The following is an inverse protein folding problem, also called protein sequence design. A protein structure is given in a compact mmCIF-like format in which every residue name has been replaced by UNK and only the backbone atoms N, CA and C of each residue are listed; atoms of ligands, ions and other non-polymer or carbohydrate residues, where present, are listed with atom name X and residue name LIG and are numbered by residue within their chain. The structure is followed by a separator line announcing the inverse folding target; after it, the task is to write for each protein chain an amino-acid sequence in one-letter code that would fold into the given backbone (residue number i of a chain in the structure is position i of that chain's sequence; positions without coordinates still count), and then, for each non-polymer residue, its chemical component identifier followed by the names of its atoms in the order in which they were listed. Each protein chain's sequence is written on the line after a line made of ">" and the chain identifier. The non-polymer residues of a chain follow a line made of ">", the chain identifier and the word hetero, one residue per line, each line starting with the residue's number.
data_IF_286030041261
#
_entry.id   IF_286030041261
#
_cell.length_a   1.000
_cell.length_b   1.000
_cell.length_c   1.000
_cell.angle_alpha   90.00
_cell.angle_beta   90.00
_cell.angle_gamma   90.00
#
_symmetry.space_group_name_H-M   'P 1'
#
loop_
_entity.id
_entity.type
_entity.pdbx_description
1 polymer ?
#
# COMPACT_ATOMS: atom_id res chain seq x y z
N UNK A 1 -1.79 -7.49 -25.38
CA UNK A 1 -2.44 -8.23 -24.36
C UNK A 1 -1.44 -8.68 -23.49
N UNK A 2 -1.02 -8.18 -21.82
CA UNK A 2 -0.32 -8.78 -21.37
C UNK A 2 -0.90 -9.45 -20.41
N UNK A 3 0.15 -10.62 -20.55
CA UNK A 3 0.21 -11.80 -19.99
C UNK A 3 -0.83 -11.88 -18.05
N UNK A 4 -1.79 -11.89 -18.22
CA UNK A 4 -2.24 -12.00 -16.86
C UNK A 4 -1.29 -12.75 -15.96
N UNK A 5 -0.66 -12.83 -15.06
CA UNK A 5 0.81 -13.45 -14.52
C UNK A 5 0.18 -14.19 -13.43
N UNK A 6 -0.47 -13.60 -12.59
CA UNK A 6 -1.83 -13.77 -11.82
C UNK A 6 -2.43 -15.02 -12.13
N UNK A 7 -3.47 -14.47 -12.85
CA UNK A 7 -4.39 -15.74 -13.81
C UNK A 7 -3.65 -16.71 -13.83
N UNK A 8 -2.70 -17.01 -14.38
CA UNK A 8 -1.51 -18.33 -14.19
C UNK A 8 -1.24 -18.94 -13.50
N UNK A 9 -1.15 -18.34 -12.50
CA UNK A 9 -0.68 -18.67 -11.32
C UNK A 9 -2.06 -19.71 -10.32
N UNK A 10 -3.39 -18.48 -10.38
CA UNK A 10 -4.25 -19.18 -10.01
C UNK A 10 -4.73 -20.33 -10.37
N UNK A 11 -5.21 -20.55 -11.82
CA UNK A 11 -5.37 -21.73 -13.05
C UNK A 11 -4.35 -22.96 -12.55
N UNK A 12 -3.15 -22.52 -12.18
CA UNK A 12 -2.70 -23.75 -11.89
C UNK A 12 -3.07 -24.56 -10.33
N UNK A 13 -4.10 -24.26 -9.72
CA UNK A 13 -4.75 -24.65 -8.18
C UNK A 13 -3.48 -24.75 -7.14
N UNK A 14 -2.84 -23.64 -7.64
CA UNK A 14 -1.71 -23.24 -6.34
C UNK A 14 -2.00 -22.51 -5.75
N UNK A 15 -3.35 -22.44 -4.83
CA UNK A 15 -3.91 -21.40 -3.74
C UNK A 15 -4.24 -22.38 -2.83
N UNK A 16 -5.75 -23.11 -2.94
CA UNK A 16 -6.85 -23.65 -1.92
C UNK A 16 -6.54 -24.43 -1.38
N UNK A 17 -6.04 -25.76 -2.23
CA UNK A 17 -6.07 -27.08 -2.16
C UNK A 17 -4.40 -27.58 -1.85
N UNK A 18 -3.37 -26.62 -1.62
CA UNK A 18 -1.94 -27.32 -1.17
C UNK A 18 -1.67 -27.57 -0.04
N UNK A 19 -0.80 -28.63 -0.23
CA UNK A 19 -0.60 -29.16 1.23
C UNK A 19 1.00 -28.14 1.66
N UNK A 20 1.51 -28.31 3.26
CA UNK A 20 2.25 -27.74 3.32
C UNK A 20 3.69 -27.87 2.78
N UNK A 21 3.94 -28.92 1.80
CA UNK A 21 4.97 -29.01 1.26
C UNK A 21 4.75 -27.97 0.10
N UNK A 22 3.46 -27.95 -0.62
CA UNK A 22 3.28 -27.49 -1.45
C UNK A 22 3.57 -25.85 -1.76
N UNK A 23 2.88 -25.57 -0.82
CA UNK A 23 3.04 -23.96 -0.06
C UNK A 23 4.30 -23.45 -0.07
N UNK A 24 5.54 -24.43 0.48
CA UNK A 24 6.65 -24.05 0.34
C UNK A 24 7.18 -24.29 -0.73
N UNK A 25 6.94 -25.22 -1.85
CA UNK A 25 7.80 -25.10 -3.11
C UNK A 25 7.00 -23.67 -4.03
N UNK A 26 6.21 -23.38 -3.37
CA UNK A 26 5.45 -21.58 -3.83
C UNK A 26 6.31 -20.59 -3.12
N UNK A 27 6.12 -20.74 -2.42
CA UNK A 27 7.15 -19.81 -1.53
C UNK A 27 8.77 -19.61 -2.08
N UNK A 28 9.63 -20.88 -2.67
CA UNK A 28 10.42 -20.84 -2.99
C UNK A 28 10.69 -20.83 -4.46
N UNK A 29 9.55 -21.12 -4.99
CA UNK A 29 9.07 -20.10 -6.58
C UNK A 29 9.66 -18.77 -6.57
N UNK A 30 8.63 -18.39 -5.70
CA UNK A 30 8.33 -16.66 -5.63
C UNK A 30 9.70 -15.78 -5.32
N UNK A 31 10.41 -16.41 -4.12
CA UNK A 31 11.75 -16.10 -3.92
C UNK A 31 12.44 -16.10 -5.28
N UNK A 32 12.60 -17.55 -5.80
CA UNK A 32 13.90 -17.53 -6.96
C UNK A 32 13.14 -16.72 -8.05
N UNK A 33 12.74 -16.30 -8.50
CA UNK A 33 11.53 -15.45 -9.43
C UNK A 33 11.68 -13.80 -8.67
N UNK A 34 11.30 -13.50 -7.87
CA UNK A 34 11.66 -12.35 -7.57
C UNK A 34 13.11 -11.98 -8.17
N UNK A 35 14.20 -12.52 -7.32
CA UNK A 35 15.52 -12.29 -8.06
C UNK A 35 16.00 -11.98 -9.39
N UNK A 36 15.08 -12.30 -10.36
CA UNK A 36 15.09 -11.52 -11.59
C UNK A 36 13.59 -10.54 -12.06
N UNK A 37 13.45 -9.92 -11.15
CA UNK A 37 12.38 -9.39 -11.04
C UNK A 37 13.04 -7.39 -10.57
N UNK A 38 12.93 -6.51 -12.10
CA UNK A 38 13.94 -5.95 -11.69
C UNK A 38 12.65 -4.13 -12.02
N UNK A 39 12.87 -3.17 -11.08
CA UNK A 39 12.53 -2.18 -11.66
C UNK A 39 12.80 -1.77 -12.90
N UNK A 40 11.97 -0.07 -13.92
CA UNK A 40 10.89 0.22 -13.30
C UNK A 40 9.27 -0.24 -13.40
N UNK A 41 9.01 -0.56 -11.98
CA UNK A 41 7.35 -0.70 -11.71
C UNK A 41 6.33 0.56 -11.72
N UNK A 42 5.22 0.39 -12.33
CA UNK A 42 4.02 1.64 -11.81
C UNK A 42 3.08 0.68 -11.00
N UNK A 43 3.24 1.42 -9.80
CA UNK A 43 2.08 0.83 -8.65
C UNK A 43 0.50 1.67 -8.65
N UNK A 44 -0.18 1.18 -8.77
CA UNK A 44 -1.30 1.83 -8.48
C UNK A 44 -1.63 3.06 -7.46
N UNK A 45 -1.98 4.01 -7.99
CA UNK A 45 -1.71 5.50 -7.64
C UNK A 45 -2.51 6.14 -7.02
N UNK A 46 -4.47 5.63 -6.47
CA UNK A 46 -4.78 6.32 -5.93
C UNK A 46 -4.78 6.14 -4.56
N UNK A 47 -4.46 4.65 -3.83
CA UNK A 47 -4.08 5.13 -2.55
C UNK A 47 -3.66 3.52 -2.12
N UNK A 48 -2.73 3.95 -1.17
CA UNK A 48 -1.88 2.33 -0.57
C UNK A 48 -1.55 3.15 0.99
N UNK A 49 -1.07 1.88 1.68
CA UNK A 49 -0.37 2.01 3.19
C UNK A 49 0.96 1.72 2.56
N UNK A 50 1.64 2.07 3.76
CA UNK A 50 3.20 1.56 3.78
C UNK A 50 3.53 0.68 5.39
N UNK A 51 4.19 -0.23 5.98
CA UNK A 51 5.15 -0.64 6.96
C UNK A 51 6.23 -1.07 6.90
N UNK A 52 7.09 -1.27 7.80
CA UNK A 52 8.69 -1.46 8.00
C UNK A 52 8.76 -2.91 7.32
N UNK A 53 9.40 -2.99 6.57
CA UNK A 53 9.84 -4.86 6.09
C UNK A 53 9.88 -5.46 7.07
N UNK A 54 10.33 -4.88 8.14
CA UNK A 54 11.41 -5.62 9.62
C UNK A 54 10.10 -6.62 10.52
N UNK A 55 8.68 -5.71 10.14
CA UNK A 55 7.95 -5.70 11.10
C UNK A 55 6.58 -6.13 10.59
N UNK A 56 6.56 -6.36 9.01
CA UNK A 56 5.38 -6.35 8.26
C UNK A 56 4.42 -7.67 8.81
N UNK A 57 4.58 -8.78 8.96
CA UNK A 57 3.77 -9.75 9.52
C UNK A 57 2.84 -9.56 10.57
N UNK A 58 2.96 -7.90 11.10
CA UNK A 58 1.54 -7.61 11.90
C UNK A 58 0.86 -6.58 11.23
N UNK A 59 0.99 -6.35 10.11
CA UNK A 59 -0.05 -6.26 9.00
C UNK A 59 -1.35 -6.78 8.71
N UNK A 60 -0.88 -8.23 8.83
CA UNK A 60 -2.22 -9.09 8.16
C UNK A 60 -2.48 -9.50 9.80
N UNK A 61 -2.47 -8.85 11.03
CA UNK A 61 -3.24 -8.92 12.75
C UNK A 61 -4.10 -7.55 11.95
N UNK A 62 -3.38 -6.51 12.01
CA UNK A 62 -4.02 -4.97 11.50
C UNK A 62 -5.04 -5.01 10.78
N UNK A 63 -5.27 -5.79 9.99
CA UNK A 63 -6.13 -5.70 8.73
C UNK A 63 -6.99 -6.98 8.73
N UNK A 64 -6.98 -7.78 9.43
CA UNK A 64 -7.84 -9.40 9.60
C UNK A 64 -7.12 -9.90 7.68
N UNK A 65 -6.12 -10.39 7.71
CA UNK A 65 -5.62 -10.88 6.43
C UNK A 65 -5.22 -12.10 6.39
N UNK A 66 -6.31 -13.12 5.73
CA UNK A 66 -5.92 -14.46 5.85
C UNK A 66 -5.55 -14.71 4.60
N UNK A 67 -5.12 -16.16 4.53
CA UNK A 67 -5.47 -16.94 2.99
C UNK A 67 -3.93 -17.01 2.33
N UNK A 68 -2.86 -16.09 3.12
CA UNK A 68 -1.39 -16.06 2.37
C UNK A 68 -1.29 -16.63 1.55
N UNK A 69 -0.84 -16.20 0.09
CA UNK A 69 0.10 -16.66 -1.05
C UNK A 69 1.09 -16.11 -0.99
N UNK A 70 2.49 -16.72 -1.52
CA UNK A 70 3.34 -16.14 -1.64
C UNK A 70 3.32 -16.00 -3.68
N UNK A 71 3.65 -14.38 -3.56
CA UNK A 71 3.71 -14.02 -5.71
C UNK A 71 4.81 -13.56 -5.66
N UNK A 72 5.30 -13.47 -6.87
CA UNK A 72 6.61 -12.28 -7.26
C UNK A 72 5.80 -10.74 -7.54
N UNK A 73 6.65 -9.76 -7.21
CA UNK A 73 6.39 -8.63 -7.76
C UNK A 73 5.05 -8.24 -9.25
N UNK A 74 5.38 -8.99 -10.07
CA UNK A 74 5.05 -8.47 -11.24
C UNK A 74 3.29 -9.64 -11.32
N UNK A 75 3.21 -10.67 -10.12
CA UNK A 75 1.91 -11.30 -9.98
C UNK A 75 1.20 -10.75 -9.06
N UNK A 76 2.05 -9.82 -7.78
CA UNK A 76 0.61 -9.04 -7.39
C UNK A 76 0.24 -7.68 -7.63
N UNK A 77 1.41 -7.00 -8.77
CA UNK A 77 0.50 -5.87 -9.75
C UNK A 77 -0.45 -5.81 -10.53
N UNK A 78 -0.97 -7.42 -10.68
CA UNK A 78 -2.48 -8.01 -11.24
C UNK A 78 -3.19 -7.96 -10.51
N UNK A 79 -3.31 -7.79 -9.20
CA UNK A 79 -4.30 -7.88 -7.86
C UNK A 79 -4.88 -6.62 -8.22
N UNK A 80 -4.09 -5.33 -8.47
CA UNK A 80 -4.92 -3.94 -8.42
C UNK A 80 -5.87 -4.10 -9.49
N UNK A 81 -5.72 -4.26 -10.67
CA UNK A 81 -6.86 -4.44 -11.24
C UNK A 81 -7.76 -5.12 -11.04
N UNK A 82 -7.81 -6.35 -9.98
CA UNK A 82 -8.80 -7.19 -10.05
C UNK A 82 -10.29 -6.20 -9.36
N UNK A 83 -11.90 -6.44 -10.11
CA UNK A 83 -12.80 -6.14 -9.71
C UNK A 83 -12.48 -6.19 -7.99
N UNK A 84 -13.59 -5.57 -7.46
CA UNK A 84 -13.88 -5.69 -6.32
C UNK A 84 -14.71 -6.50 -6.03
N UNK A 85 -14.89 -8.00 -4.69
CA UNK A 85 -15.05 -8.92 -4.06
C UNK A 85 -15.87 -8.76 -3.15
N UNK A 86 -16.71 -7.78 -2.75
CA UNK A 86 -17.53 -7.56 -1.27
C UNK A 86 -16.80 -8.82 -0.27
N UNK A 87 -16.51 -8.47 0.60
CA UNK A 87 -15.98 -9.54 1.60
C UNK A 87 -15.11 -10.89 1.29
N UNK A 88 -14.53 -10.42 0.17
CA UNK A 88 -13.58 -11.38 -0.04
C UNK A 88 -12.11 -10.73 -1.03
N UNK A 89 -12.13 -9.63 -0.66
CA UNK A 89 -10.72 -8.48 -1.72
C UNK A 89 -9.71 -9.08 -1.36
N UNK A 90 -9.07 -9.53 -2.70
CA UNK A 90 -7.74 -9.35 -2.75
C UNK A 90 -6.87 -8.62 -2.11
N UNK A 91 -5.88 -9.03 -1.28
CA UNK A 91 -5.20 -7.62 -1.34
C UNK A 91 -3.50 -7.87 -1.20
N UNK A 92 -3.12 -7.32 -1.87
CA UNK A 92 -1.31 -7.53 -2.54
C UNK A 92 -0.52 -6.79 -1.21
N UNK A 93 0.44 -7.47 -1.03
CA UNK A 93 1.57 -6.67 -0.09
C UNK A 93 2.40 -6.91 -0.95
N UNK A 94 3.53 -6.10 -0.94
CA UNK A 94 4.59 -5.94 -2.15
C UNK A 94 5.85 -6.81 -1.21
N UNK A 95 7.26 -7.29 -1.94
CA UNK A 95 8.19 -7.49 -1.58
C UNK A 95 8.79 -6.45 -0.59
N UNK A 96 9.72 -6.29 -0.12
CA UNK A 96 10.87 -5.44 0.73
C UNK A 96 11.10 -4.49 -0.85
N UNK A 97 10.83 -3.03 -0.06
CA UNK A 97 11.57 -2.40 -1.53
C UNK A 97 12.13 -1.31 -0.21
N UNK A 98 13.40 -0.81 -0.40
CA UNK A 98 14.04 0.33 0.64
C UNK A 98 14.11 -0.09 1.79
N UNK A 99 13.64 -1.06 2.61
CA UNK A 99 13.22 -1.40 3.66
C UNK A 99 11.65 -1.45 3.92
N UNK A 100 10.63 -0.73 3.29
CA UNK A 100 9.20 -0.91 3.15
C UNK A 100 8.30 -2.06 2.43
N UNK A 101 7.29 -2.26 2.77
CA UNK A 101 6.50 -2.68 2.39
C UNK A 101 4.93 -2.23 2.41
N UNK A 102 4.76 -2.18 1.10
CA UNK A 102 3.39 -1.42 0.71
C UNK A 102 2.12 -2.14 0.46
N UNK A 103 0.68 -1.90 0.56
CA UNK A 103 -0.28 -2.90 0.86
C UNK A 103 -1.16 -1.96 -0.25
N UNK A 104 -1.65 -2.85 -1.23
CA UNK A 104 -2.58 -1.95 -2.43
C UNK A 104 -3.92 -3.18 -2.24
N UNK A 105 -4.92 -2.83 -3.03
CA UNK A 105 -5.91 -3.61 -3.82
C UNK A 105 -7.55 -3.17 -3.84
N UNK A 106 -8.44 -3.58 -3.39
CA UNK A 106 -9.87 -3.18 -3.12
C UNK A 106 -10.08 -2.54 -2.09
N UNK A 107 -8.80 -2.00 -1.50
CA UNK A 107 -8.57 -1.22 0.06
C UNK A 107 -10.22 -0.26 0.85
N UNK A 108 -10.83 0.20 -0.17
CA UNK A 108 -12.32 0.47 -0.03
C UNK A 108 -13.00 -0.54 0.43
N UNK A 109 -13.15 -1.44 -0.49
CA UNK A 109 -13.94 -2.51 0.16
C UNK A 109 -13.54 -3.15 1.78
N UNK A 110 -12.11 -3.34 1.68
CA UNK A 110 -11.59 -4.00 3.18
C UNK A 110 -11.59 -3.22 4.48
N UNK A 111 -11.32 -1.82 4.17
CA UNK A 111 -11.04 -0.86 5.07
C UNK A 111 -12.41 0.12 5.35
N UNK A 112 -12.84 0.10 4.23
CA UNK A 112 -14.12 1.20 4.22
C UNK A 112 -14.03 2.41 3.60
N UNK A 113 -14.38 3.63 3.22
CA UNK A 113 -13.93 5.03 2.17
C UNK A 113 -14.09 5.94 3.57
N UNK A 114 -14.37 5.62 5.31
CA UNK A 114 -15.00 6.40 5.64
C UNK A 114 -13.55 7.21 6.44
N UNK A 115 -13.34 8.33 6.79
CA UNK A 115 -12.40 8.99 7.38
C UNK A 115 -11.50 8.37 8.66
N UNK A 116 -12.60 7.72 9.28
CA UNK A 116 -12.28 6.79 10.72
C UNK A 116 -11.35 6.27 10.15
N UNK A 117 -12.31 4.93 9.30
CA UNK A 117 -11.48 4.21 8.62
C UNK A 117 -10.59 3.98 8.15
N UNK A 118 -9.78 5.05 7.20
CA UNK A 118 -8.61 4.80 7.03
C UNK A 118 -7.72 5.52 7.49
N UNK A 119 -8.00 6.31 8.42
CA UNK A 119 -7.32 7.01 9.95
C UNK A 119 -7.11 5.71 10.69
N UNK A 120 -8.47 4.88 11.13
CA UNK A 120 -8.22 3.70 12.11
C UNK A 120 -7.31 2.65 10.74
N UNK A 121 -6.93 2.38 9.82
CA UNK A 121 -6.43 1.47 9.48
C UNK A 121 -4.88 1.75 9.62
N UNK A 122 -4.26 2.55 9.57
CA UNK A 122 -2.93 3.32 9.69
C UNK A 122 -2.25 3.46 11.45
N UNK A 123 -3.33 3.79 11.98
CA UNK A 123 -3.30 3.56 13.72
C UNK A 123 -2.98 2.00 13.80
N UNK A 124 -3.86 1.01 13.26
CA UNK A 124 -4.18 -0.25 13.82
C UNK A 124 -2.36 -0.89 13.15
N UNK A 125 -2.10 -0.44 11.67
CA UNK A 125 -0.85 -1.06 11.31
C UNK A 125 0.16 -0.79 12.29
N UNK A 126 0.25 0.50 12.59
CA UNK A 126 1.39 1.47 13.59
C UNK A 126 1.61 0.62 14.82
N UNK A 127 -0.18 0.26 15.54
CA UNK A 127 0.12 -0.96 16.22
C UNK A 127 0.98 -1.95 16.58
N UNK A 128 0.61 -2.50 15.49
CA UNK A 128 1.23 -4.30 15.21
C UNK A 128 2.53 -3.77 14.74
N UNK A 129 3.12 -3.24 13.63
CA UNK A 129 4.15 -3.15 12.80
C UNK A 129 5.40 -2.00 13.63
N UNK A 130 5.07 -1.32 14.46
CA UNK A 130 5.79 0.17 14.97
C UNK A 130 5.55 1.12 14.39
N UNK A 131 5.40 1.37 13.17
CA UNK A 131 5.23 2.80 12.44
C UNK A 131 4.42 2.22 11.24
N UNK A 132 3.40 3.23 10.51
CA UNK A 132 3.05 3.01 8.97
C UNK A 132 2.47 4.26 8.85
N UNK A 133 2.24 4.40 7.14
CA UNK A 133 2.13 5.56 6.39
C UNK A 133 0.80 5.20 5.88
N UNK A 134 0.06 6.66 5.68
CA UNK A 134 -0.85 6.46 4.62
C UNK A 134 -1.15 7.17 3.31
N UNK A 135 -1.11 6.92 1.96
CA UNK A 135 -1.07 7.79 0.94
C UNK A 135 -2.37 8.01 0.42
N UNK A 136 -2.97 9.33 0.10
CA UNK A 136 -3.70 8.86 -0.99
C UNK A 136 -3.74 10.24 -1.71
N UNK A 137 -3.96 10.45 -3.34
CA UNK A 137 -4.12 10.92 -4.71
C UNK A 137 -5.20 10.47 -5.59
N UNK A 138 -5.96 11.77 -5.66
CA UNK A 138 -7.52 12.14 -6.61
C UNK A 138 -6.88 13.09 -7.56
N UNK A 139 -5.98 13.47 -8.58
CA UNK A 139 -5.91 14.41 -9.38
C UNK A 139 -7.16 14.49 -10.04
N UNK A 140 -8.06 13.92 -10.25
CA UNK A 140 -9.51 14.23 -10.86
C UNK A 140 -10.40 14.82 -9.54
N UNK A 141 -10.21 14.24 -8.57
CA UNK A 141 -11.26 15.32 -7.42
C UNK A 141 -10.35 16.20 -6.52
N UNK A 142 -9.27 16.50 -6.84
CA UNK A 142 -8.37 17.11 -6.27
C UNK A 142 -8.25 16.95 -4.69
N UNK A 143 -8.02 15.59 -4.43
CA UNK A 143 -8.07 14.88 -2.95
C UNK A 143 -6.57 14.87 -2.70
N UNK A 144 -5.84 14.98 -1.59
CA UNK A 144 -4.34 15.10 -1.43
C UNK A 144 -3.95 14.69 0.07
N UNK A 145 -4.02 13.16 0.31
CA UNK A 145 -3.86 13.20 2.00
C UNK A 145 -2.66 11.70 2.29
N UNK A 146 -2.04 12.36 3.24
CA UNK A 146 -0.95 11.57 3.30
C UNK A 146 -1.16 11.25 5.27
N UNK A 147 -0.85 10.47 5.95
CA UNK A 147 -0.90 10.31 7.62
C UNK A 147 0.30 9.11 7.92
N UNK A 148 1.27 9.61 9.16
CA UNK A 148 1.77 9.04 9.45
C UNK A 148 1.53 8.58 10.70
N UNK A 149 1.65 7.13 11.46
CA UNK A 149 1.58 7.17 12.73
C UNK A 149 2.59 5.76 13.06
N UNK A 150 3.09 6.14 14.64
CA UNK A 150 3.76 5.10 15.48
C UNK A 150 2.89 4.81 16.60
N UNK A 151 2.76 3.55 17.55
CA UNK A 151 2.70 3.04 18.27
C UNK A 151 0.92 2.68 18.23
N UNK A 152 0.13 2.99 16.68
CA UNK A 152 -1.01 3.13 17.34
C UNK A 152 -1.54 4.50 17.40
N UNK A 153 -0.80 5.82 17.20
CA UNK A 153 -1.00 6.94 16.90
C UNK A 153 -1.11 7.57 15.56
N UNK A 154 -1.56 8.64 15.36
CA UNK A 154 -1.30 9.36 14.15
C UNK A 154 -0.42 10.42 15.13
N UNK A 155 0.89 10.34 14.26
CA UNK A 155 1.53 11.32 14.60
C UNK A 155 1.88 13.10 14.25
N UNK A 156 1.40 12.63 12.32
CA UNK A 156 1.73 13.48 11.49
C UNK A 156 0.31 13.11 10.67
N UNK A 157 -0.30 14.42 10.38
CA UNK A 157 -1.53 14.19 9.23
C UNK A 157 -1.68 15.63 8.12
N UNK A 158 -1.49 15.44 7.06
CA UNK A 158 -2.32 16.17 5.94
C UNK A 158 -3.30 15.48 5.15
N UNK A 159 -4.56 16.74 5.22
CA UNK A 159 -5.31 16.24 4.33
C UNK A 159 -6.41 17.55 3.13
N UNK A 160 -6.09 17.18 2.16
CA UNK A 160 -6.58 18.61 1.53
C UNK A 160 -8.11 17.46 0.60
N UNK A 161 -9.46 17.86 1.03
CA UNK A 161 -10.08 17.57 0.08
C UNK A 161 -11.01 18.75 -0.33
N UNK A 162 -11.50 20.39 -0.16
CA UNK A 162 -11.37 21.13 0.10
C UNK A 162 -10.24 22.62 0.22
N UNK A 163 -10.26 22.49 2.01
CA UNK A 163 -9.47 22.97 2.73
C UNK A 163 -8.18 22.22 3.07
N UNK A 164 -6.71 22.48 3.11
CA UNK A 164 -5.80 21.25 3.77
C UNK A 164 -6.03 21.94 5.14
N UNK A 165 -6.05 20.76 5.63
CA UNK A 165 -5.82 20.32 6.96
C UNK A 165 -4.65 19.59 7.35
N UNK A 166 -3.98 20.04 8.46
CA UNK A 166 -2.76 19.74 9.44
C UNK A 166 -3.51 19.28 10.74
N UNK A 167 -2.87 17.74 10.94
CA UNK A 167 -2.94 17.34 12.23
C UNK A 167 -1.12 17.27 12.85
N UNK A 168 -0.90 17.51 14.28
CA UNK A 168 0.28 17.06 14.79
C UNK A 168 1.66 17.83 14.41
N UNK A 169 2.50 17.61 15.21
CA UNK A 169 3.80 18.74 14.98
C UNK A 169 4.04 18.18 13.92
N UNK A 170 5.04 19.58 12.60
CA UNK A 170 5.78 18.76 11.75
C UNK A 170 6.70 17.95 12.31
N UNK A 171 7.02 17.43 10.76
CA UNK A 171 8.21 16.21 10.94
C UNK A 171 9.84 17.48 10.18
N UNK A 172 10.64 16.68 10.66
CA UNK A 172 12.00 17.39 10.58
C UNK A 172 12.15 17.92 9.38
N UNK A 173 11.72 16.99 8.08
CA UNK A 173 11.90 17.34 6.53
C UNK A 173 10.97 18.07 6.19
N UNK A 174 9.79 18.77 6.80
CA UNK A 174 8.77 19.71 5.96
C UNK A 174 9.19 20.87 5.84
N UNK A 175 9.05 21.35 5.12
CA UNK A 175 8.87 22.82 4.70
C UNK A 175 7.67 23.37 5.01
N UNK A 176 7.38 24.26 6.08
CA UNK A 176 6.63 25.44 6.46
C UNK A 176 5.94 26.25 5.72
N UNK A 177 4.68 26.41 5.74
CA UNK A 177 4.21 27.20 4.64
C UNK A 177 4.69 28.63 5.01
N UNK A 178 4.95 29.16 5.90
CA UNK A 178 5.45 30.38 6.71
C UNK A 178 6.40 30.50 6.33
N UNK A 179 7.64 29.64 5.75
CA UNK A 179 8.75 29.04 5.93
C UNK A 179 8.93 29.43 4.18
N UNK A 180 8.15 29.51 3.42
CA UNK A 180 8.38 29.22 1.94
C UNK A 180 8.58 30.80 1.31
N UNK A 181 9.48 30.78 0.55
CA UNK A 181 9.64 31.90 -0.47
C UNK A 181 9.11 32.87 -0.97
N UNK A 182 7.56 32.24 -1.35
CA UNK A 182 6.90 33.05 -1.83
C UNK A 182 5.68 33.58 -0.88
N UNK A 183 5.64 33.06 0.13
CA UNK A 183 5.13 33.48 1.38
C UNK A 183 4.92 35.15 1.94
N UNK A 184 4.19 35.57 1.40
CA UNK A 184 3.78 37.13 1.64
C UNK A 184 2.80 37.58 2.85
N UNK A 185 3.63 37.55 3.88
CA UNK A 185 2.65 37.98 5.30
C UNK A 185 1.29 38.93 5.32
N UNK A 186 1.58 39.75 4.16
CA UNK A 186 0.42 41.06 4.05
C UNK A 186 -0.59 39.92 3.37
N UNK A 187 -0.73 39.15 2.45
CA UNK A 187 -1.40 38.40 1.38
C UNK A 187 -1.96 37.34 1.47
N UNK A 188 -1.29 36.32 2.69
CA UNK A 188 -1.16 35.34 2.65
C UNK A 188 -1.46 34.60 4.31
N UNK A 189 -2.44 33.88 4.63
CA UNK A 189 -2.68 33.08 5.50
C UNK A 189 -2.22 32.13 5.80
N UNK A 190 -1.59 31.40 6.41
CA UNK A 190 -1.11 30.18 7.36
C UNK A 190 -0.58 30.02 8.87
N UNK A 191 -1.56 28.57 9.06
CA UNK A 191 -1.37 28.35 10.60
C UNK A 191 0.40 28.04 10.71
N UNK A 192 0.92 28.34 11.98
CA UNK A 192 2.36 27.98 12.29
C UNK A 192 2.67 26.79 11.61
N UNK A 193 1.88 25.56 11.74
CA UNK A 193 2.32 23.85 11.85
C UNK A 193 1.69 23.31 10.36
N UNK A 194 1.82 24.66 9.21
CA UNK A 194 1.13 24.47 7.73
C UNK A 194 2.30 23.88 7.01
N UNK A 195 2.12 22.47 6.69
CA UNK A 195 3.46 22.15 5.54
C UNK A 195 3.25 22.88 4.17
N UNK A 196 4.15 22.26 3.31
CA UNK A 196 3.89 22.26 1.70
C UNK A 196 3.81 21.26 1.34
N UNK A 197 4.16 20.48 1.95
CA UNK A 197 4.54 19.06 1.47
C UNK A 197 2.83 18.23 0.72
N UNK A 198 2.28 17.83 -0.35
CA UNK A 198 1.36 16.68 -1.06
C UNK A 198 1.74 15.16 -0.52
N UNK A 199 1.39 14.13 -0.73
CA UNK A 199 1.74 12.97 -0.37
C UNK A 199 2.18 12.38 -1.48
N UNK A 200 2.45 12.74 -2.70
CA UNK A 200 3.79 12.26 -3.85
C UNK A 200 5.32 12.79 -2.70
N UNK A 201 5.24 14.24 -2.34
CA UNK A 201 6.72 14.67 -1.63
C UNK A 201 6.53 14.15 -0.42
N UNK A 202 5.82 14.16 0.45
CA UNK A 202 5.98 13.12 1.89
C UNK A 202 6.42 11.59 1.61
N UNK A 203 5.80 10.74 0.85
CA UNK A 203 5.91 9.53 0.73
C UNK A 203 7.67 9.26 -0.20
N UNK A 204 8.37 10.34 -0.54
CA UNK A 204 9.99 10.27 -0.41
C UNK A 204 11.03 10.28 0.67
N UNK A 205 10.06 11.04 1.73
CA UNK A 205 10.56 10.79 3.12
C UNK A 205 10.40 10.03 3.97
N UNK A 206 9.00 9.50 3.57
CA UNK A 206 8.33 8.96 4.38
C UNK A 206 8.37 7.18 4.35
N UNK A 207 8.36 6.71 3.14
CA UNK A 207 8.41 5.36 2.97
C UNK A 207 9.37 5.50 1.14
N UNK A 208 8.44 4.60 0.34
CA UNK A 208 8.78 4.81 -0.87
C UNK A 208 7.99 4.99 -1.94
N UNK A 209 8.23 5.90 -3.10
CA UNK A 209 7.61 6.80 -4.11
C UNK A 209 7.27 5.50 -4.95
N UNK A 210 5.87 5.34 -4.77
CA UNK A 210 5.26 4.62 -6.11
C UNK A 210 5.51 4.28 -7.10
N UNK A 211 5.55 5.43 -7.98
CA UNK A 211 6.28 5.90 -9.44
C UNK A 211 7.62 6.96 -9.61
N UNK A 212 8.35 6.31 -10.90
CA UNK A 212 8.20 4.69 -10.94
C UNK A 212 9.40 4.24 -9.41
N UNK A 213 8.78 2.89 -9.53
CA UNK A 213 10.49 2.09 -8.54
C UNK A 213 11.74 2.49 -9.24
N UNK A 214 12.50 2.83 -8.26
CA UNK A 214 13.34 3.77 -8.95
C UNK A 214 14.15 2.39 -9.22
N UNK A 215 15.15 2.39 -10.72
CA UNK A 215 15.95 1.21 -11.20
C UNK A 215 17.23 1.15 -9.90
N UNK A 216 17.32 1.51 -8.88
CA UNK A 216 18.07 1.46 -8.54
C UNK A 216 17.63 0.65 -6.23
N UNK A 217 15.92 0.82 -6.32
CA UNK A 217 15.07 0.50 -4.78
C UNK A 217 16.06 -0.92 -5.20
N UNK A 218 16.24 -1.33 -3.59
CA UNK A 218 16.60 -2.43 -3.32
C UNK A 218 15.23 -3.29 -3.11
N UNK A 219 15.16 -4.75 -4.02
CA UNK A 219 13.63 -5.12 -3.65
C UNK A 219 14.52 -6.49 -3.07
N UNK A 220 13.67 -6.83 -2.00
CA UNK A 220 13.99 -8.47 -1.31
C UNK A 220 13.16 -9.28 -1.15
N UNK A 221 13.29 -10.47 -0.89
CA UNK A 221 12.05 -11.59 -0.62
C UNK A 221 11.37 -11.63 -1.74
N UNK A 222 10.03 -11.78 -1.40
CA UNK A 222 8.53 -11.89 -2.65
C UNK A 222 7.32 -11.53 -1.73
N UNK A 223 6.66 -11.07 -2.56
CA UNK A 223 5.01 -10.34 -2.32
C UNK A 223 4.06 -11.23 -1.73
N UNK A 224 3.15 -10.91 -1.23
CA UNK A 224 1.69 -11.52 -0.79
C UNK A 224 0.35 -11.29 -1.74
N UNK A 225 -0.34 -11.92 -2.06
CA UNK A 225 -1.63 -12.20 -2.02
C UNK A 225 -2.39 -12.80 -0.41
N UNK A 226 -3.13 -12.05 -0.57
CA UNK A 226 -4.18 -12.19 0.93
C UNK A 226 -5.40 -12.18 0.97
N UNK A 227 -6.33 -12.61 1.26
CA UNK A 227 -7.95 -12.51 1.47
C UNK A 227 -8.01 -11.82 2.66
N UNK A 228 -8.90 -10.75 2.37
CA UNK A 228 -9.76 -9.92 3.33
C UNK A 228 -11.45 -10.65 4.41
N UNK A 229 -11.04 -11.80 4.18
CA UNK A 229 -12.21 -13.03 4.74
C UNK A 229 -11.48 -14.05 5.20
N UNK A 230 -11.43 -14.96 6.24
CA UNK A 230 -11.12 -16.43 6.56
C UNK A 230 -11.70 -17.44 5.69
N UNK A 231 -11.45 -18.16 5.17
CA UNK A 231 -11.84 -19.57 4.78
C UNK A 231 -12.53 -19.20 3.42
N UNK A 232 -12.21 -18.46 2.53
CA UNK A 232 -13.15 -17.72 1.29
C UNK A 232 -12.20 -18.33 0.07
N UNK A 233 -10.78 -18.69 0.57
CA UNK A 233 -9.80 -18.69 -0.54
C UNK A 233 -9.68 -18.10 -1.48
N UNK A 234 -9.03 -18.85 -2.69
CA UNK A 234 -8.69 -17.85 -4.06
C UNK A 234 -9.52 -18.38 -5.11
N UNK A 235 -10.51 -18.91 -4.45
CA UNK A 235 -11.49 -19.95 -5.76
C UNK A 235 -12.71 -18.51 -6.56
N UNK A 236 -12.68 -18.46 -8.12
CA UNK A 236 -13.23 -17.73 -7.86
C UNK A 236 -12.52 -16.26 -8.60
N UNK A 237 -10.65 -16.06 -7.95
CA UNK A 237 -10.10 -15.04 -8.56
C UNK A 237 -9.83 -15.21 -10.61
N UNK A 238 -9.78 -16.75 -10.48
CA UNK A 238 -9.32 -16.96 -11.80
C UNK A 238 -10.57 -16.19 -12.64
N UNK A 239 -11.42 -16.45 -12.50
CA UNK A 239 -12.88 -15.85 -13.40
C UNK A 239 -12.43 -14.19 -13.27
N UNK A 240 -12.68 -13.67 -12.15
CA UNK A 240 -12.24 -11.86 -12.12
C UNK A 240 -11.30 -11.08 -13.05
N UNK A 241 -9.65 -12.53 -13.20
CA UNK A 241 -9.00 -12.24 -13.69
C UNK A 241 -8.63 -12.24 -14.93
N UNK A 242 -9.89 -13.36 -15.56
CA UNK A 242 -10.41 -13.40 -17.27
C UNK A 242 -10.70 -11.70 -17.65
N UNK A 243 -11.50 -11.30 -16.74
CA UNK A 243 -12.79 -10.18 -16.76
C UNK A 243 -11.87 -8.72 -16.95
N UNK A 244 -10.65 -8.67 -16.84
CA UNK A 244 -9.49 -7.85 -17.16
C UNK A 244 -9.23 -7.31 -18.67
N UNK A 245 -9.49 -6.14 -19.34
CA UNK A 245 -9.29 -6.72 -20.99
C UNK A 245 -8.42 -6.32 -21.19
#
# INVERSE_FOLDING_TARGET
>A
MSENRLGTLLRAGFTDCLGERDRKLLARRALLKAGGEKPPFHLPTCWWYAVPGESYEGLFAALDLHDRVPVTFREGLDVAGLPARPNADPVFVTPEIDGWRLIFGNLDSVIGRGWNDMTGAVERLSAHCGEAQMFYEDFAGGADIWAVAEAGRIRRRYALESNPEWVGEPLPWETLAVDDEDFDPEFDEAEPDEGTAGAMEACEYLSVHPRPVDADAEIRGHGWLAMSAPHVGHTALEELARTQP
#
